data_IF_204977556119
#
_entry.id   IF_204977556119
#
_cell.length_a   1.000
_cell.length_b   1.000
_cell.length_c   1.000
_cell.angle_alpha   90.00
_cell.angle_beta   90.00
_cell.angle_gamma   90.00
#
_symmetry.space_group_name_H-M   'P 1'
#
loop_
_entity.id
_entity.type
_entity.pdbx_description
1 polymer ?
#
# COMPACT_ATOMS: atom_id res chain seq x y z
N UNK A 1 7.22 -16.23 -24.54
CA UNK A 1 7.12 -15.15 -24.11
C UNK A 1 7.14 -15.05 -22.44
N UNK A 2 8.00 -14.72 -21.57
CA UNK A 2 7.72 -14.92 -20.04
C UNK A 2 7.18 -13.52 -19.40
N UNK A 3 6.50 -13.71 -18.55
CA UNK A 3 5.71 -12.56 -18.00
C UNK A 3 5.70 -12.50 -16.43
N UNK A 4 6.34 -11.85 -15.69
CA UNK A 4 6.17 -11.66 -14.00
C UNK A 4 5.73 -9.87 -14.08
N UNK A 5 4.99 -9.80 -12.54
CA UNK A 5 4.38 -9.04 -12.06
C UNK A 5 4.75 -9.16 -10.79
N UNK A 6 4.40 -8.07 -10.09
CA UNK A 6 4.90 -7.83 -8.39
C UNK A 6 3.76 -6.68 -8.00
N UNK A 7 2.66 -7.15 -7.05
CA UNK A 7 1.96 -6.06 -6.23
C UNK A 7 2.35 -5.50 -5.00
N UNK A 8 2.10 -4.62 -4.76
CA UNK A 8 1.90 -4.12 -3.22
C UNK A 8 1.26 -2.90 -2.65
N UNK A 9 1.13 -2.53 -1.51
CA UNK A 9 -0.18 -1.97 -0.94
C UNK A 9 0.20 -0.69 -0.62
N UNK A 10 -0.32 0.56 -0.54
CA UNK A 10 -0.40 1.61 0.37
C UNK A 10 -1.60 2.16 0.58
N UNK A 11 -1.77 2.15 2.06
CA UNK A 11 -3.38 2.67 2.51
C UNK A 11 -2.80 3.45 3.82
N UNK A 12 -4.02 4.59 4.44
CA UNK A 12 -4.27 5.19 5.72
C UNK A 12 -3.81 3.48 6.88
N UNK A 13 -3.63 4.14 7.97
CA UNK A 13 -3.44 3.26 9.05
C UNK A 13 -4.63 2.86 9.31
N UNK A 14 -4.81 1.40 9.20
CA UNK A 14 -6.51 1.29 9.36
C UNK A 14 -6.78 1.30 10.93
N UNK A 15 -7.16 2.81 11.48
CA UNK A 15 -7.52 2.68 12.55
C UNK A 15 -9.02 3.99 12.40
N UNK A 16 -9.91 3.95 13.37
CA UNK A 16 -10.65 5.07 13.62
C UNK A 16 -9.89 6.38 14.36
N UNK A 17 -9.50 7.04 13.28
CA UNK A 17 -8.46 7.92 13.72
C UNK A 17 -9.40 9.69 12.78
N UNK A 18 -9.07 11.04 13.09
CA UNK A 18 -9.65 12.01 12.57
C UNK A 18 -8.62 12.62 12.63
N UNK A 19 -8.60 14.19 12.10
CA UNK A 19 -7.75 15.14 12.10
C UNK A 19 -8.44 16.42 11.91
N UNK A 20 -8.72 17.40 12.71
CA UNK A 20 -9.25 18.52 12.63
C UNK A 20 -8.89 19.74 11.64
N UNK A 21 -9.00 19.84 10.63
CA UNK A 21 -8.88 20.59 9.37
C UNK A 21 -9.32 21.96 9.60
N UNK A 22 -8.39 23.29 9.73
CA UNK A 22 -8.17 24.90 10.45
C UNK A 22 -8.37 25.08 9.50
N UNK A 23 -8.50 25.78 8.37
CA UNK A 23 -7.79 27.15 7.47
C UNK A 23 -6.39 27.63 8.31
N UNK A 24 -6.14 27.58 9.23
CA UNK A 24 -5.14 28.30 10.21
C UNK A 24 -4.10 27.38 10.87
N UNK A 25 -4.34 25.71 10.81
CA UNK A 25 -3.75 24.99 11.52
C UNK A 25 -3.04 24.40 9.86
N UNK A 26 -1.69 24.84 9.97
CA UNK A 26 -0.57 23.99 9.24
C UNK A 26 -0.92 22.06 9.56
N UNK A 27 -0.63 21.58 10.59
CA UNK A 27 -0.77 20.27 11.15
C UNK A 27 -1.44 20.31 12.19
N UNK A 28 -3.07 19.69 11.74
CA UNK A 28 -3.89 19.24 12.76
C UNK A 28 -3.73 18.16 13.36
N UNK A 29 -4.34 18.81 15.21
CA UNK A 29 -4.01 17.27 15.69
C UNK A 29 -4.65 15.79 15.50
N UNK A 30 -3.85 15.27 15.67
CA UNK A 30 -4.41 13.62 15.60
C UNK A 30 -5.79 13.59 16.59
N UNK A 31 -6.76 12.87 16.71
CA UNK A 31 -7.26 12.28 17.41
C UNK A 31 -8.19 10.98 16.93
N UNK A 32 -7.66 9.90 18.01
CA UNK A 32 -8.30 8.77 17.87
C UNK A 32 -9.66 8.72 18.75
N UNK A 33 -10.12 7.82 17.55
CA UNK A 33 -11.48 7.49 18.01
C UNK A 33 -12.08 6.23 18.84
N UNK A 34 -12.39 6.07 19.94
CA UNK A 34 -12.37 4.67 20.56
C UNK A 34 -13.59 3.80 20.46
N UNK A 35 -14.27 3.96 19.04
CA UNK A 35 -15.83 3.46 19.17
C UNK A 35 -15.16 1.71 18.86
N UNK A 36 -14.52 1.47 18.29
CA UNK A 36 -13.68 0.09 17.93
C UNK A 36 -12.60 -0.48 19.37
N UNK A 37 -12.74 -0.66 20.77
CA UNK A 37 -12.65 -1.22 21.73
C UNK A 37 -11.49 -2.71 21.24
N UNK A 38 -12.08 -3.29 20.37
CA UNK A 38 -11.98 -4.90 20.26
C UNK A 38 -10.52 -5.04 18.71
N UNK A 39 -11.06 -3.68 18.12
CA UNK A 39 -10.23 -3.65 16.50
C UNK A 39 -11.27 -4.51 15.57
N UNK A 40 -12.09 -4.51 16.13
CA UNK A 40 -13.21 -5.76 15.04
C UNK A 40 -12.77 -5.16 13.85
N UNK A 41 -13.30 -3.64 12.77
CA UNK A 41 -13.54 -3.15 11.68
C UNK A 41 -11.69 -3.13 11.13
N UNK A 42 -10.67 -3.13 11.88
CA UNK A 42 -9.08 -3.13 11.90
C UNK A 42 -8.93 -4.41 11.33
N UNK A 43 -9.41 -5.81 12.19
CA UNK A 43 -9.67 -7.25 11.72
C UNK A 43 -9.87 -7.29 10.55
N UNK A 44 -11.24 -6.85 10.36
CA UNK A 44 -12.02 -7.49 9.01
C UNK A 44 -11.17 -6.68 7.85
N UNK A 45 -10.40 -5.29 7.65
CA UNK A 45 -9.83 -4.93 6.94
C UNK A 45 -8.88 -5.64 6.34
N UNK A 46 -7.69 -6.40 7.51
CA UNK A 46 -7.17 -7.41 7.40
C UNK A 46 -7.16 -8.57 6.72
N UNK A 47 -8.07 -9.40 7.12
CA UNK A 47 -9.07 -10.32 6.74
C UNK A 47 -9.63 -10.30 5.11
N UNK A 48 -9.83 -9.02 4.97
CA UNK A 48 -10.25 -8.98 3.63
C UNK A 48 -9.02 -8.36 2.15
N UNK A 49 -8.08 -8.45 3.02
CA UNK A 49 -6.42 -8.05 2.56
C UNK A 49 -5.72 -9.81 2.27
N UNK A 50 -6.48 -10.06 3.34
CA UNK A 50 -5.62 -11.87 2.92
C UNK A 50 -6.55 -12.78 2.08
N UNK A 51 -7.68 -11.89 2.18
CA UNK A 51 -8.76 -13.00 1.01
C UNK A 51 -8.11 -12.30 -0.77
N UNK A 52 -7.64 -11.27 -0.83
CA UNK A 52 -7.26 -10.78 -2.03
C UNK A 52 -6.47 -10.82 -2.55
N UNK A 53 -5.27 -10.85 -1.43
CA UNK A 53 -3.95 -10.89 -2.05
C UNK A 53 -3.15 -12.00 -1.23
N UNK A 54 -3.36 -12.98 -0.47
CA UNK A 54 -3.16 -14.13 0.51
C UNK A 54 -2.50 -13.80 1.81
N UNK A 55 -1.62 -14.64 2.08
CA UNK A 55 -0.68 -15.10 3.46
C UNK A 55 0.77 -14.86 3.38
N UNK A 56 1.62 -13.94 3.74
CA UNK A 56 1.58 -13.28 4.88
C UNK A 56 1.35 -11.59 4.62
N UNK A 57 0.27 -10.96 4.79
CA UNK A 57 0.35 -9.62 4.82
C UNK A 57 1.51 -9.23 5.84
N UNK A 58 2.88 -8.65 5.60
CA UNK A 58 3.47 -7.55 5.83
C UNK A 58 3.05 -6.01 6.03
N UNK A 59 3.54 -5.44 6.75
CA UNK A 59 2.86 -4.33 7.08
C UNK A 59 4.40 -3.51 7.52
N UNK A 60 4.62 -2.50 6.52
CA UNK A 60 5.81 -1.94 6.47
C UNK A 60 4.85 -0.36 7.02
N UNK A 61 5.18 -0.01 8.67
CA UNK A 61 4.74 1.44 9.39
C UNK A 61 5.76 2.64 8.81
N UNK A 62 5.74 3.76 8.58
CA UNK A 62 6.24 4.40 8.15
C UNK A 62 6.40 5.97 9.11
N UNK A 63 5.30 5.61 10.47
CA UNK A 63 5.12 6.91 11.14
C UNK A 63 5.80 7.38 12.51
N UNK A 64 6.18 8.42 12.16
CA UNK A 64 7.46 8.72 13.36
C UNK A 64 7.28 9.09 14.23
N UNK A 65 8.28 8.74 14.96
CA UNK A 65 8.36 7.89 16.19
C UNK A 65 8.94 9.38 17.17
N UNK A 66 10.22 9.94 16.48
CA UNK A 66 10.50 11.23 17.92
C UNK A 66 10.13 11.97 17.16
N UNK A 67 9.01 13.22 17.88
CA UNK A 67 8.60 13.95 17.33
C UNK A 67 8.55 14.88 18.49
N UNK A 68 8.62 16.27 18.69
CA UNK A 68 8.34 17.53 19.55
C UNK A 68 7.03 17.05 20.24
N UNK A 69 5.85 17.32 19.44
CA UNK A 69 4.53 17.16 19.80
C UNK A 69 3.95 15.84 19.32
N UNK A 70 3.92 14.46 20.35
CA UNK A 70 3.54 13.37 19.55
C UNK A 70 2.29 13.57 19.23
N UNK A 71 2.18 13.95 17.62
CA UNK A 71 0.72 14.20 16.72
C UNK A 71 1.25 11.91 16.11
N UNK A 72 1.81 11.71 15.61
CA UNK A 72 2.36 10.19 15.08
C UNK A 72 2.33 9.01 15.54
N UNK A 73 3.60 9.11 16.72
CA UNK A 73 3.48 8.68 17.91
C UNK A 73 1.86 8.00 18.24
N UNK A 74 1.14 8.42 18.78
CA UNK A 74 -0.30 8.31 19.32
C UNK A 74 -0.56 7.21 18.78
N UNK A 75 -0.74 6.94 17.28
CA UNK A 75 -1.36 6.55 16.41
C UNK A 75 -0.21 4.75 16.15
N UNK A 76 0.75 5.24 15.85
CA UNK A 76 1.77 3.99 16.01
C UNK A 76 1.72 3.13 17.34
N UNK A 77 1.37 4.13 18.81
CA UNK A 77 1.61 3.49 19.98
C UNK A 77 -0.14 2.15 19.59
N UNK A 78 -1.34 2.88 19.10
CA UNK A 78 -2.09 2.06 19.13
C UNK A 78 -2.74 1.09 18.03
N UNK A 79 -1.70 1.32 16.95
CA UNK A 79 -2.06 0.60 16.06
C UNK A 79 -1.00 -0.76 16.14
N UNK A 80 0.18 -0.43 16.87
CA UNK A 80 0.73 -1.55 17.52
C UNK A 80 0.54 -2.57 18.34
N UNK A 81 -0.54 -2.44 19.27
CA UNK A 81 -1.85 -2.51 20.08
C UNK A 81 -2.86 -3.67 19.39
N UNK A 82 -3.23 -2.87 18.33
CA UNK A 82 -4.31 -3.62 17.56
C UNK A 82 -3.66 -4.59 16.73
N UNK A 83 -2.68 -4.60 16.03
CA UNK A 83 -1.92 -5.81 15.54
C UNK A 83 -1.87 -6.67 16.34
N UNK A 84 -0.84 -6.60 17.77
CA UNK A 84 -0.79 -7.61 18.54
C UNK A 84 -2.08 -7.91 19.41
N UNK A 85 -2.87 -6.95 19.35
CA UNK A 85 -5.05 -8.02 20.20
C UNK A 85 -4.78 -8.88 18.66
N UNK A 86 -4.48 -8.31 17.32
CA UNK A 86 -5.32 -9.33 16.46
C UNK A 86 -4.46 -11.10 16.47
N UNK A 87 -3.01 -10.70 16.54
CA UNK A 87 -2.64 -11.81 16.36
C UNK A 87 -2.67 -12.94 17.58
N UNK A 88 -2.60 -12.27 18.93
CA UNK A 88 -3.19 -13.33 19.62
C UNK A 88 -4.54 -14.25 19.30
N UNK A 89 -5.24 -13.85 18.62
CA UNK A 89 -6.32 -14.59 18.39
C UNK A 89 -6.33 -15.47 17.15
N UNK A 90 -4.88 -15.30 16.08
CA UNK A 90 -4.82 -16.33 15.11
C UNK A 90 -3.29 -16.62 15.31
N UNK A 91 -3.51 -18.17 14.43
CA UNK A 91 -2.59 -18.89 14.28
C UNK A 91 -0.74 -18.11 13.62
N UNK A 92 0.02 -18.65 14.43
CA UNK A 92 1.58 -18.59 13.73
C UNK A 92 1.64 -17.63 12.46
N UNK A 93 1.18 -18.43 11.89
CA UNK A 93 1.35 -18.48 10.17
C UNK A 93 0.37 -17.36 9.56
N UNK A 94 -0.65 -17.04 10.39
CA UNK A 94 -1.40 -15.96 9.63
C UNK A 94 -1.27 -14.78 10.56
N UNK A 95 -0.07 -14.65 11.12
CA UNK A 95 0.21 -13.58 12.43
C UNK A 95 0.89 -12.61 11.00
N UNK A 96 -0.05 -11.08 11.24
CA UNK A 96 0.08 -9.74 10.81
C UNK A 96 2.01 -9.44 11.21
N UNK A 97 2.44 -9.46 10.17
CA UNK A 97 3.95 -8.89 10.58
C UNK A 97 4.31 -7.34 10.34
N UNK A 98 4.49 -6.97 11.23
CA UNK A 98 4.83 -5.59 11.77
C UNK A 98 5.94 -5.05 11.78
N UNK A 99 6.67 -4.16 10.94
CA UNK A 99 7.66 -3.80 10.49
C UNK A 99 7.69 -1.91 10.81
N UNK A 100 7.99 -1.57 12.13
CA UNK A 100 8.03 0.22 12.40
C UNK A 100 9.15 0.28 11.75
N UNK A 101 9.63 1.63 11.20
CA UNK A 101 10.38 1.81 10.64
C UNK A 101 10.35 3.66 10.47
N UNK A 102 11.01 4.52 11.43
CA UNK A 102 11.03 5.51 11.22
C UNK A 102 12.02 6.08 10.26
N UNK A 103 11.20 6.77 9.34
CA UNK A 103 12.48 7.37 7.72
C UNK A 103 12.84 8.51 8.17
N UNK A 104 11.94 9.39 9.10
CA UNK A 104 12.57 10.70 9.37
C UNK A 104 14.27 10.66 10.30
N UNK A 105 13.60 9.83 10.97
CA UNK A 105 15.17 9.63 12.21
C UNK A 105 16.64 9.00 11.05
N UNK A 106 15.95 8.25 10.48
CA UNK A 106 16.78 7.34 9.50
C UNK A 106 17.21 8.89 8.28
N UNK A 107 16.16 9.29 7.80
CA UNK A 107 17.29 10.42 6.67
C UNK A 107 17.87 11.40 7.35
N UNK A 108 18.46 11.55 8.61
CA UNK A 108 18.95 12.54 9.44
C UNK A 108 20.47 11.84 9.07
N UNK A 109 20.60 10.45 9.02
CA UNK A 109 22.29 10.01 8.56
C UNK A 109 22.42 9.73 7.16
N UNK A 110 21.77 9.96 6.16
CA UNK A 110 21.85 10.22 5.10
C UNK A 110 20.41 8.98 4.18
N UNK A 111 20.79 9.41 2.72
CA UNK A 111 19.85 8.68 1.39
C UNK A 111 20.37 7.13 1.67
N UNK A 112 21.40 7.31 1.50
CA UNK A 112 21.65 5.84 1.46
C UNK A 112 21.47 4.45 2.64
N UNK A 113 21.79 5.06 3.77
CA UNK A 113 20.94 3.89 4.99
C UNK A 113 19.59 4.03 4.82
N UNK A 114 19.22 4.95 4.66
CA UNK A 114 17.51 4.94 4.44
C UNK A 114 17.29 4.06 3.15
N UNK A 115 17.56 3.94 1.96
CA UNK A 115 17.51 2.97 1.18
C UNK A 115 18.20 1.47 1.33
N UNK A 116 18.82 1.54 2.29
CA UNK A 116 19.86 -0.27 2.84
C UNK A 116 18.72 -0.39 3.78
N UNK A 117 17.95 -0.17 4.71
CA UNK A 117 16.95 -0.56 5.92
C UNK A 117 15.38 -0.79 4.84
N UNK A 118 15.25 -0.05 3.87
CA UNK A 118 14.28 -0.33 3.47
C UNK A 118 14.19 -1.50 2.49
N UNK A 119 15.49 -1.64 1.83
CA UNK A 119 16.22 -2.83 0.96
C UNK A 119 16.11 -3.59 1.39
N UNK A 120 16.49 -4.03 2.76
CA UNK A 120 16.24 -5.43 3.77
C UNK A 120 14.67 -5.25 4.16
N UNK A 121 13.92 -4.68 3.98
CA UNK A 121 12.89 -4.94 4.69
C UNK A 121 12.04 -5.32 3.39
N UNK A 122 12.17 -4.82 2.01
CA UNK A 122 11.87 -5.44 1.35
C UNK A 122 12.45 -7.02 0.45
N UNK A 123 13.75 -7.08 0.78
CA UNK A 123 14.04 -8.29 0.70
C UNK A 123 13.05 -9.54 1.64
N UNK A 124 13.70 -9.10 3.23
CA UNK A 124 12.27 -9.93 4.06
C UNK A 124 10.97 -10.06 3.29
N UNK A 125 10.33 -9.20 2.87
CA UNK A 125 9.06 -9.47 2.33
C UNK A 125 8.63 -9.93 1.19
N UNK A 126 9.66 -9.74 0.16
CA UNK A 126 9.99 -10.76 -1.58
C UNK A 126 9.98 -11.96 -1.14
N UNK A 127 11.09 -12.39 0.23
CA UNK A 127 11.31 -14.10 0.22
C UNK A 127 9.99 -14.45 0.59
N UNK A 128 8.86 -14.00 1.41
CA UNK A 128 7.78 -14.57 2.20
C UNK A 128 6.66 -14.74 1.10
N UNK A 129 6.43 -13.71 0.25
CA UNK A 129 5.67 -13.10 -0.79
C UNK A 129 5.69 -13.38 -1.98
N UNK A 130 6.94 -13.98 -2.47
CA UNK A 130 7.10 -14.15 -4.02
C UNK A 130 6.95 -13.19 -4.74
N UNK A 131 6.72 -13.56 -6.03
CA UNK A 131 5.93 -12.72 -7.10
C UNK A 131 5.86 -13.35 -8.40
N UNK A 132 4.62 -13.18 -9.25
CA UNK A 132 4.14 -13.83 -10.20
C UNK A 132 4.78 -13.80 -11.29
N UNK A 133 5.02 -15.14 -11.81
CA UNK A 133 5.57 -15.35 -12.89
C UNK A 133 5.04 -16.25 -13.52
N UNK A 134 5.26 -16.36 -15.14
CA UNK A 134 4.41 -17.30 -16.36
C UNK A 134 4.95 -17.09 -17.20
N UNK A 135 5.71 -18.41 -17.92
CA UNK A 135 5.87 -18.66 -18.97
C UNK A 135 5.52 -19.41 -20.55
N UNK A 136 4.43 -18.25 -21.45
CA UNK A 136 3.55 -18.45 -22.14
C UNK A 136 4.52 -19.43 -23.16
N UNK A 137 4.07 -20.11 -23.23
CA UNK A 137 4.13 -21.52 -24.36
C UNK A 137 3.91 -21.14 -25.91
N UNK A 138 4.77 -20.88 -26.91
CA UNK A 138 4.81 -20.27 -28.27
C UNK A 138 3.25 -21.05 -29.04
N UNK A 139 2.58 -21.80 -28.70
CA UNK A 139 1.86 -22.83 -29.40
C UNK A 139 0.36 -22.65 -29.15
N UNK A 140 0.36 -21.98 -28.08
CA UNK A 140 -1.74 -21.58 -27.59
C UNK A 140 -2.18 -20.27 -28.40
N UNK A 141 -3.04 -20.97 -29.32
CA UNK A 141 -3.84 -19.96 -30.18
C UNK A 141 -4.73 -18.82 -29.01
N UNK A 142 -4.69 -17.70 -29.98
CA UNK A 142 -5.73 -16.64 -29.01
C UNK A 142 -6.80 -17.15 -28.13
N UNK A 143 -7.56 -18.28 -28.65
CA UNK A 143 -8.43 -18.62 -27.77
C UNK A 143 -8.42 -19.07 -26.11
N UNK A 144 -6.88 -19.73 -26.43
CA UNK A 144 -6.22 -20.27 -24.95
C UNK A 144 -5.91 -18.93 -24.00
N UNK A 145 -5.75 -17.86 -24.74
CA UNK A 145 -5.19 -16.72 -23.68
C UNK A 145 -6.54 -16.09 -23.00
N UNK A 146 -7.80 -16.37 -23.73
CA UNK A 146 -8.97 -16.02 -23.43
C UNK A 146 -9.64 -16.83 -22.55
N UNK A 147 -9.41 -18.16 -22.18
CA UNK A 147 -9.32 -18.83 -21.36
C UNK A 147 -9.15 -18.85 -19.64
N UNK A 148 -9.31 -17.38 -19.40
CA UNK A 148 -9.23 -17.13 -18.02
C UNK A 148 -9.95 -17.47 -16.77
N UNK A 149 -10.92 -19.06 -17.51
CA UNK A 149 -11.70 -19.60 -16.94
C UNK A 149 -11.07 -20.44 -15.73
N UNK A 150 -9.71 -20.42 -15.71
CA UNK A 150 -9.01 -21.08 -14.38
C UNK A 150 -8.96 -20.10 -13.10
N UNK A 151 -9.63 -18.81 -13.63
CA UNK A 151 -9.53 -18.25 -11.88
C UNK A 151 -11.17 -17.64 -11.50
N UNK A 152 -11.79 -18.81 -11.84
CA UNK A 152 -12.71 -18.81 -10.73
C UNK A 152 -12.65 -19.16 -9.47
N UNK A 153 -13.03 -18.35 -8.52
CA UNK A 153 -12.68 -19.01 -7.31
C UNK A 153 -13.92 -18.83 -6.66
N UNK A 154 -13.63 -20.63 -7.10
CA UNK A 154 -15.21 -21.36 -6.48
C UNK A 154 -15.92 -21.07 -4.87
N UNK A 155 -16.79 -20.33 -4.91
CA UNK A 155 -17.85 -20.29 -4.16
C UNK A 155 -18.07 -21.39 -3.91
N UNK A 156 -17.00 -22.09 -2.40
CA UNK A 156 -17.35 -23.20 -1.37
C UNK A 156 -16.34 -23.55 -0.20
N UNK A 157 -16.17 -23.10 0.77
CA UNK A 157 -15.70 -23.77 2.11
C UNK A 157 -15.92 -24.81 2.11
N UNK A 158 -15.13 -25.73 1.48
CA UNK A 158 -14.51 -27.12 2.34
C UNK A 158 -14.25 -28.21 1.63
N UNK A 159 -13.10 -29.00 2.20
CA UNK A 159 -12.60 -30.26 1.50
C UNK A 159 -11.02 -29.95 1.15
N UNK A 160 -10.04 -29.47 1.82
CA UNK A 160 -8.95 -29.45 1.65
C UNK A 160 -8.05 -30.69 2.12
N UNK A 161 -8.16 -31.44 1.32
CA UNK A 161 -7.65 -32.62 1.44
C UNK A 161 -7.37 -33.57 -0.01
N UNK A 162 -8.34 -33.74 -0.98
CA UNK A 162 -8.37 -34.25 -2.13
C UNK A 162 -7.95 -33.49 -3.48
N UNK A 163 -7.29 -32.63 -3.21
CA UNK A 163 -6.56 -32.35 -4.61
C UNK A 163 -5.22 -31.90 -4.52
N UNK A 164 -4.42 -32.36 -3.65
CA UNK A 164 -3.13 -33.10 -4.35
C UNK A 164 -3.09 -34.51 -5.22
N UNK A 165 -3.91 -35.05 -5.31
CA UNK A 165 -3.98 -36.42 -5.94
C UNK A 165 -4.54 -35.58 -7.31
N UNK A 166 -5.44 -34.61 -7.57
CA UNK A 166 -6.08 -34.23 -8.85
C UNK A 166 -4.41 -33.76 -9.79
N UNK A 167 -3.62 -32.96 -9.19
CA UNK A 167 -2.79 -32.17 -9.59
C UNK A 167 -1.80 -32.88 -10.11
N UNK A 168 -1.42 -34.23 -9.11
CA UNK A 168 -0.38 -35.73 -9.68
C UNK A 168 -1.30 -36.07 -10.56
N UNK A 169 -2.51 -36.22 -10.59
CA UNK A 169 -3.41 -37.15 -12.28
C UNK A 169 -3.17 -36.22 -13.25
N UNK A 170 -3.37 -34.87 -13.43
CA UNK A 170 -2.60 -34.08 -14.64
C UNK A 170 -1.24 -34.26 -14.89
N UNK A 171 -0.44 -34.34 -14.14
CA UNK A 171 0.96 -34.47 -14.39
C UNK A 171 1.45 -35.65 -15.16
N UNK A 172 0.39 -36.91 -14.83
CA UNK A 172 0.65 -37.90 -15.33
C UNK A 172 0.04 -38.44 -16.66
N UNK A 173 -0.85 -37.39 -17.09
CA UNK A 173 -1.87 -37.86 -18.71
C UNK A 173 -1.36 -36.86 -19.51
N UNK A 174 -0.60 -36.09 -19.04
CA UNK A 174 0.13 -35.01 -19.73
C UNK A 174 1.78 -35.78 -20.12
N UNK A 175 2.37 -36.97 -19.70
CA UNK A 175 3.42 -37.55 -19.50
C UNK A 175 3.24 -38.84 -20.42
N UNK A 176 2.05 -39.26 -20.93
CA UNK A 176 1.33 -40.81 -21.75
C UNK A 176 1.73 -40.54 -23.51
N UNK A 177 1.52 -39.21 -24.16
CA UNK A 177 1.33 -38.62 -25.29
C UNK A 177 2.92 -38.87 -25.96
N UNK A 178 3.74 -38.02 -25.06
CA UNK A 178 5.09 -37.75 -25.85
C UNK A 178 6.10 -38.86 -26.36
N UNK A 179 5.90 -39.73 -27.21
CA UNK A 179 7.16 -40.47 -28.14
C UNK A 179 7.61 -39.96 -28.92
N UNK A 180 9.04 -39.67 -28.04
CA UNK A 180 9.72 -39.72 -29.02
C UNK A 180 10.79 -37.71 -29.36
N UNK A 181 11.93 -38.04 -28.82
CA UNK A 181 13.18 -37.18 -29.30
C UNK A 181 13.33 -35.20 -28.96
N UNK A 182 14.19 -35.53 -28.23
CA UNK A 182 14.94 -34.14 -28.22
C UNK A 182 14.77 -33.07 -27.13
N UNK A 183 15.48 -32.42 -26.70
CA UNK A 183 15.68 -31.07 -25.55
C UNK A 183 14.40 -30.98 -25.37
N UNK A 184 13.86 -31.48 -23.99
CA UNK A 184 12.70 -30.84 -23.01
C UNK A 184 13.43 -29.59 -22.76
N UNK A 185 13.15 -28.09 -22.95
CA UNK A 185 13.45 -27.39 -22.67
C UNK A 185 12.74 -26.71 -21.46
N UNK A 186 13.53 -26.59 -20.08
CA UNK A 186 12.73 -26.91 -18.52
C UNK A 186 11.87 -25.74 -18.33
N UNK A 187 10.89 -26.17 -19.05
CA UNK A 187 9.67 -24.90 -18.56
C UNK A 187 9.32 -24.81 -17.35
N UNK A 188 10.26 -23.46 -16.76
CA UNK A 188 9.78 -23.10 -15.33
C UNK A 188 8.71 -23.10 -14.93
N UNK A 189 7.91 -23.39 -13.65
CA UNK A 189 6.56 -23.57 -13.59
C UNK A 189 6.02 -22.11 -13.18
N UNK A 190 4.52 -22.06 -13.30
CA UNK A 190 3.56 -20.71 -12.86
C UNK A 190 4.20 -20.79 -11.28
N UNK A 191 4.46 -19.18 -11.29
CA UNK A 191 4.17 -18.92 -9.77
C UNK A 191 3.49 -17.90 -9.40
N UNK A 192 2.70 -17.73 -8.08
CA UNK A 192 1.72 -17.03 -7.79
C UNK A 192 2.05 -16.33 -6.92
N UNK A 193 1.70 -14.85 -6.08
CA UNK A 193 2.72 -14.32 -5.34
C UNK A 193 1.50 -14.43 -4.41
N UNK A 194 2.27 -14.96 -3.21
CA UNK A 194 1.28 -15.61 -2.27
C UNK A 194 0.73 -14.36 -1.08
N UNK A 195 1.31 -13.50 -0.88
CA UNK A 195 1.18 -12.41 0.05
C UNK A 195 1.69 -11.14 -0.68
N UNK A 196 1.54 -9.89 0.48
CA UNK A 196 1.77 -8.70 -0.02
C UNK A 196 2.04 -7.72 1.40
N UNK A 197 3.31 -6.84 0.81
CA UNK A 197 3.84 -5.85 1.68
C UNK A 197 2.66 -4.56 1.63
N UNK A 198 2.32 -3.97 2.36
CA UNK A 198 1.33 -2.91 2.30
C UNK A 198 2.04 -1.72 3.98
N UNK A 199 2.28 -0.39 3.14
CA UNK A 199 3.31 0.67 3.27
C UNK A 199 1.65 1.42 4.22
N UNK A 200 2.04 1.80 5.47
CA UNK A 200 0.88 2.75 6.24
C UNK A 200 2.12 3.78 6.58
N UNK A 201 1.65 4.70 6.24
CA UNK A 201 1.97 6.55 6.76
C UNK A 201 0.54 7.21 6.83
N UNK A 202 0.74 8.07 7.76
CA UNK A 202 -0.50 9.14 7.96
C UNK A 202 -0.52 10.10 7.42
N UNK A 203 0.64 10.37 6.79
CA UNK A 203 0.97 12.19 5.85
C UNK A 203 1.80 11.84 4.68
N UNK A 204 1.92 12.24 4.04
CA UNK A 204 2.60 12.63 2.90
C UNK A 204 3.01 10.96 1.62
N UNK A 205 2.62 10.93 0.56
CA UNK A 205 2.75 10.06 -0.77
C UNK A 205 5.03 10.22 -0.57
N UNK A 206 5.14 10.85 -0.31
CA UNK A 206 6.64 10.93 -0.19
C UNK A 206 7.80 10.21 0.50
N UNK A 207 7.08 9.95 1.61
CA UNK A 207 7.62 8.64 2.48
C UNK A 207 7.10 7.24 1.98
N UNK A 208 6.05 7.20 1.32
CA UNK A 208 5.47 5.76 1.06
C UNK A 208 6.24 5.33 -0.25
N UNK A 209 6.50 6.14 -1.25
CA UNK A 209 7.22 6.25 -2.75
C UNK A 209 8.55 5.70 -2.99
N UNK A 210 8.87 6.29 -1.70
CA UNK A 210 10.71 6.16 -1.61
C UNK A 210 10.61 4.24 -1.07
N UNK A 211 9.75 3.94 0.34
CA UNK A 211 9.20 2.84 0.41
C UNK A 211 8.87 1.61 -1.03
N UNK A 212 8.12 2.47 -1.49
CA UNK A 212 7.69 1.65 -2.81
C UNK A 212 8.66 1.35 -3.59
N UNK A 213 9.31 2.18 -3.98
CA UNK A 213 10.29 1.50 -4.74
C UNK A 213 11.50 0.92 -4.41
N UNK A 214 11.89 1.41 -3.35
CA UNK A 214 12.63 0.12 -2.51
C UNK A 214 12.51 -1.47 -2.67
N UNK A 215 11.26 -1.56 -2.73
CA UNK A 215 10.43 -2.51 -2.52
C UNK A 215 9.88 -3.23 -4.07
N UNK A 216 9.60 -2.60 -5.34
CA UNK A 216 9.80 -2.44 -6.55
C UNK A 216 11.14 -2.88 -7.30
N UNK A 217 12.26 -2.14 -6.45
CA UNK A 217 13.76 -2.31 -7.00
C UNK A 217 14.42 -3.87 -6.66
N UNK A 218 13.87 -4.03 -5.29
CA UNK A 218 14.19 -5.33 -5.14
C UNK A 218 13.55 -6.52 -5.86
N UNK A 219 12.29 -6.22 -6.22
CA UNK A 219 11.66 -6.85 -7.02
C UNK A 219 11.91 -7.43 -8.40
N UNK A 220 12.42 -6.04 -8.93
CA UNK A 220 12.95 -6.02 -9.96
C UNK A 220 14.04 -6.89 -10.41
N UNK A 221 14.96 -6.91 -9.73
CA UNK A 221 16.53 -7.35 -9.27
C UNK A 221 15.87 -9.28 -9.18
N UNK A 222 14.97 -9.44 -8.77
CA UNK A 222 14.62 -11.02 -8.27
C UNK A 222 13.64 -11.94 -9.45
N UNK A 223 12.99 -10.60 -10.34
CA UNK A 223 12.26 -10.65 -11.51
C UNK A 223 13.24 -11.12 -13.02
N UNK A 224 14.31 -10.00 -12.54
CA UNK A 224 15.59 -10.34 -13.83
C UNK A 224 16.13 -11.52 -13.86
N UNK A 225 16.51 -11.91 -12.73
CA UNK A 225 16.59 -12.95 -12.46
C UNK A 225 16.24 -14.42 -12.80
N UNK A 226 14.85 -14.31 -12.21
CA UNK A 226 14.15 -15.49 -12.65
C UNK A 226 13.73 -15.12 -14.64
N UNK A 227 13.75 -14.57 -14.94
CA UNK A 227 13.48 -14.50 -16.88
C UNK A 227 14.74 -14.47 -16.97
N UNK A 228 15.81 -14.82 -16.29
CA UNK A 228 17.62 -15.49 -16.96
C UNK A 228 18.21 -14.30 -17.63
N UNK A 229 17.94 -13.33 -17.42
CA UNK A 229 18.85 -11.78 -17.48
C UNK A 229 19.62 -11.48 -16.52
N UNK A 230 20.00 -11.65 -15.68
CA UNK A 230 21.06 -11.62 -14.51
C UNK A 230 21.27 -13.23 -13.71
N UNK A 231 22.55 -13.29 -13.62
CA UNK A 231 23.25 -14.76 -12.77
C UNK A 231 22.88 -14.29 -11.19
N UNK A 232 22.53 -13.23 -10.70
CA UNK A 232 21.90 -13.10 -9.04
C UNK A 232 21.21 -11.84 -9.41
N UNK A 233 19.89 -12.23 -8.17
CA UNK A 233 18.84 -11.35 -8.13
C UNK A 233 19.27 -9.99 -7.21
N UNK A 234 20.53 -9.32 -6.93
CA UNK A 234 21.19 -8.29 -6.22
C UNK A 234 21.28 -7.63 -7.41
N UNK A 235 20.43 -6.58 -7.44
CA UNK A 235 20.80 -5.39 -8.38
C UNK A 235 21.58 -4.23 -7.80
N UNK A 236 23.07 -4.05 -7.82
CA UNK A 236 23.42 -2.37 -7.68
C UNK A 236 22.70 -1.50 -7.64
N UNK A 237 22.65 -0.43 -6.24
CA UNK A 237 21.86 0.29 -6.70
C UNK A 237 22.11 1.28 -7.53
N UNK A 238 24.10 1.41 -7.89
CA UNK A 238 24.30 2.14 -8.73
C UNK A 238 24.27 1.69 -10.11
N UNK A 239 23.48 0.96 -10.75
CA UNK A 239 23.18 0.46 -11.63
C UNK A 239 22.38 1.17 -12.69
N UNK A 240 22.68 1.63 -14.03
CA UNK A 240 21.80 2.92 -14.58
C UNK A 240 20.34 2.55 -14.62
N UNK A 241 19.93 1.09 -14.48
CA UNK A 241 18.68 0.50 -14.41
C UNK A 241 17.82 1.05 -12.98
N UNK A 242 18.61 1.49 -12.32
CA UNK A 242 17.89 1.86 -10.89
C UNK A 242 17.49 3.32 -10.84
N UNK A 243 18.33 3.87 -11.73
CA UNK A 243 17.79 5.58 -12.22
C UNK A 243 16.76 5.74 -12.88
N UNK A 244 16.50 4.55 -13.99
CA UNK A 244 15.71 4.59 -14.46
C UNK A 244 14.41 3.86 -14.26
N UNK A 245 14.18 3.16 -13.04
CA UNK A 245 13.30 2.47 -12.30
C UNK A 245 12.86 3.73 -11.20
N UNK A 246 13.95 4.22 -10.61
CA UNK A 246 13.91 5.63 -9.90
C UNK A 246 13.03 6.82 -10.51
N UNK A 247 13.26 7.18 -11.82
CA UNK A 247 12.59 8.13 -12.40
C UNK A 247 10.99 7.78 -12.51
N UNK A 248 10.64 6.51 -13.32
CA UNK A 248 9.11 6.00 -13.54
C UNK A 248 8.47 6.15 -11.71
N UNK A 249 9.40 5.88 -10.43
CA UNK A 249 8.73 5.79 -9.49
C UNK A 249 8.28 7.38 -9.01
N UNK A 250 9.11 8.11 -9.47
CA UNK A 250 9.42 9.96 -9.47
C UNK A 250 7.92 10.26 -10.03
N UNK A 251 7.79 9.68 -11.23
CA UNK A 251 6.48 10.30 -11.95
C UNK A 251 5.61 9.83 -11.61
N UNK A 252 5.28 8.72 -11.41
CA UNK A 252 4.23 7.97 -10.49
C UNK A 252 3.86 9.01 -9.05
N UNK A 253 4.70 9.13 -8.54
CA UNK A 253 5.11 10.17 -7.25
C UNK A 253 4.01 11.68 -7.66
N UNK A 254 4.64 12.31 -8.61
CA UNK A 254 4.07 13.25 -8.67
C UNK A 254 2.92 13.42 -9.73
N UNK A 255 2.45 12.31 -10.28
CA UNK A 255 0.98 11.91 -10.30
C UNK A 255 0.07 12.03 -9.57
N UNK A 256 0.20 11.10 -8.92
CA UNK A 256 -0.25 10.77 -6.95
C UNK A 256 -0.60 12.24 -6.51
N UNK A 257 0.72 12.56 -5.83
CA UNK A 257 0.34 14.06 -5.22
C UNK A 257 -0.19 15.01 -6.19
N UNK A 258 -0.52 15.09 -7.57
CA UNK A 258 -1.44 16.30 -7.78
C UNK A 258 -2.80 15.72 -7.86
N UNK A 259 -3.45 14.85 -7.95
CA UNK A 259 -4.86 14.15 -7.72
C UNK A 259 -5.15 14.03 -6.19
N UNK A 260 -3.63 13.89 -5.28
CA UNK A 260 -4.52 13.57 -4.00
C UNK A 260 -4.24 15.55 -3.31
N UNK A 261 -3.26 16.00 -3.58
CA UNK A 261 -2.52 17.15 -3.02
C UNK A 261 -2.41 18.91 -3.60
N UNK A 262 -2.93 18.73 -4.91
CA UNK A 262 -2.72 19.16 -5.79
C UNK A 262 -1.45 19.85 -6.03
N UNK A 263 -0.44 19.35 -5.61
CA UNK A 263 0.96 19.77 -6.34
C UNK A 263 1.66 18.19 -6.32
N UNK A 264 2.80 18.44 -6.96
CA UNK A 264 3.80 17.30 -6.62
C UNK A 264 4.16 17.12 -5.68
N UNK A 265 5.23 15.89 -5.59
CA UNK A 265 5.92 15.59 -4.13
C UNK A 265 6.75 15.74 -3.80
N UNK A 266 7.36 15.52 -2.96
CA UNK A 266 8.52 15.90 -2.07
C UNK A 266 9.58 15.06 -2.60
N UNK A 267 10.48 15.12 -2.99
CA UNK A 267 11.17 14.09 -3.77
C UNK A 267 12.97 14.16 -3.19
N UNK A 268 12.63 14.46 -2.48
CA UNK A 268 13.57 15.24 -1.16
C UNK A 268 15.10 13.70 -0.99
N UNK A 269 14.71 12.36 -1.01
CA UNK A 269 15.51 11.61 -1.10
C UNK A 269 16.44 10.78 -2.39
N UNK A 270 15.59 11.44 -3.22
CA UNK A 270 15.49 11.16 -4.77
C UNK A 270 16.45 12.42 -5.21
N UNK A 271 16.38 13.50 -4.86
CA UNK A 271 17.13 14.50 -5.59
C UNK A 271 18.41 14.65 -4.35
N UNK A 272 18.61 14.08 -2.98
CA UNK A 272 19.85 13.53 -2.67
C UNK A 272 20.59 13.12 -3.45
N UNK A 273 20.39 11.49 -3.49
CA UNK A 273 20.79 11.04 -4.29
C UNK A 273 21.51 11.25 -5.47
N UNK A 274 20.78 12.21 -6.23
CA UNK A 274 21.03 12.59 -7.51
C UNK A 274 22.21 14.14 -7.26
N UNK A 275 22.43 14.14 -6.13
CA UNK A 275 23.52 15.31 -6.08
C UNK A 275 23.09 16.67 -6.17
N UNK A 276 21.68 16.64 -6.60
CA UNK A 276 21.30 18.45 -6.75
C UNK A 276 21.79 19.13 -5.73
N UNK A 277 21.76 20.71 -6.34
CA UNK A 277 21.99 21.83 -5.04
C UNK A 277 20.98 22.12 -4.32
N UNK A 278 21.33 21.84 -3.03
CA UNK A 278 20.29 21.49 -1.71
C UNK A 278 19.54 23.04 -1.80
N UNK A 279 20.75 24.09 -2.36
CA UNK A 279 19.08 25.34 -2.22
C UNK A 279 18.27 25.10 -3.07
N UNK A 280 18.10 24.81 -4.47
CA UNK A 280 17.56 24.33 -5.25
C UNK A 280 16.64 23.43 -4.80
N UNK A 281 16.71 22.52 -4.29
CA UNK A 281 15.79 21.71 -3.90
C UNK A 281 14.93 22.14 -3.01
N UNK A 282 15.42 23.10 -1.70
CA UNK A 282 14.87 23.52 -1.06
C UNK A 282 13.84 24.31 -1.06
N UNK A 283 14.28 25.35 -2.16
CA UNK A 283 12.92 26.25 -2.47
C UNK A 283 11.94 26.00 -3.72
N UNK A 284 12.14 24.92 -4.40
CA UNK A 284 11.32 24.01 -5.03
C UNK A 284 10.30 23.35 -3.86
N UNK A 285 10.84 22.64 -2.70
CA UNK A 285 10.28 22.06 -1.85
C UNK A 285 8.95 23.25 -0.58
N UNK A 286 9.40 24.60 -0.66
CA UNK A 286 8.86 25.68 -0.36
C UNK A 286 7.56 25.73 -0.94
N UNK A 287 7.88 26.33 -2.44
CA UNK A 287 6.25 26.29 -3.41
C UNK A 287 5.63 25.32 -3.74
N UNK A 288 6.19 23.96 -3.72
CA UNK A 288 5.24 22.64 -3.14
C UNK A 288 4.83 22.70 -2.07
N UNK A 289 4.96 23.18 -0.61
CA UNK A 289 4.36 23.18 0.22
C UNK A 289 3.16 24.42 0.33
N UNK A 290 3.49 25.39 -0.53
CA UNK A 290 2.44 26.22 -0.37
C UNK A 290 1.46 26.53 -1.18
N UNK A 291 1.66 25.04 -2.40
CA UNK A 291 0.68 24.91 -3.11
C UNK A 291 -0.56 23.92 -2.65
N UNK A 292 0.52 22.85 -1.87
CA UNK A 292 -0.58 21.81 -1.20
C UNK A 292 -1.47 22.34 -0.06
N UNK A 293 -1.02 23.17 0.55
CA UNK A 293 -1.69 24.19 1.35
C UNK A 293 -3.04 25.01 0.81
N UNK A 294 -2.37 25.84 -0.24
CA UNK A 294 -3.58 26.54 -0.86
C UNK A 294 -4.51 25.76 -1.41
N UNK A 295 -4.12 24.60 -1.95
CA UNK A 295 -5.33 22.97 -2.32
C UNK A 295 -5.97 22.53 -1.47
N UNK A 296 -5.19 22.53 -0.48
CA UNK A 296 -6.01 21.66 0.84
C UNK A 296 -6.83 23.11 1.47
N UNK A 297 -6.61 24.29 1.88
CA UNK A 297 -7.49 24.92 2.51
C UNK A 297 -8.69 25.61 2.05
N UNK A 298 -8.32 25.50 0.16
CA UNK A 298 -9.62 26.13 -0.44
C UNK A 298 -9.87 25.08 -1.01
N UNK A 299 -9.52 24.31 -2.02
CA UNK A 299 -9.99 23.04 -3.34
C UNK A 299 -10.81 21.61 -2.44
N UNK A 300 -10.10 21.18 -1.16
CA UNK A 300 -10.61 19.95 -0.61
C UNK A 300 -11.77 20.09 -0.99
N UNK A 301 -12.46 20.93 0.17
CA UNK A 301 -14.28 20.94 0.01
C UNK A 301 -14.64 20.59 -0.87
N UNK A 302 -14.39 21.20 -2.17
CA UNK A 302 -15.09 20.69 -3.16
C UNK A 302 -15.01 19.87 -4.11
N UNK A 303 -13.39 19.00 -3.90
CA UNK A 303 -13.05 17.67 -3.94
C UNK A 303 -13.82 16.60 -3.69
N UNK A 304 -13.93 17.06 -2.02
CA UNK A 304 -14.46 16.03 -0.83
C UNK A 304 -15.89 15.91 -1.45
N UNK A 305 -16.83 16.39 -2.04
CA UNK A 305 -18.15 16.99 -2.53
C UNK A 305 -18.06 16.12 -3.90
N UNK A 306 -17.68 16.60 -4.56
CA UNK A 306 -17.39 15.79 -5.68
C UNK A 306 -17.34 13.95 -5.78
N UNK A 307 -16.66 13.66 -4.56
CA UNK A 307 -16.12 12.44 -4.20
C UNK A 307 -17.74 11.85 -3.96
N UNK A 308 -17.85 12.22 -2.70
CA UNK A 308 -19.34 11.97 -1.87
C UNK A 308 -20.41 12.07 -2.90
N UNK A 309 -20.49 12.92 -4.09
CA UNK A 309 -21.59 12.77 -5.01
C UNK A 309 -21.49 11.60 -6.26
N UNK A 310 -20.29 11.46 -6.14
CA UNK A 310 -19.72 9.87 -6.91
C UNK A 310 -20.23 8.84 -6.44
N UNK A 311 -19.51 8.53 -5.00
CA UNK A 311 -19.72 7.55 -4.41
C UNK A 311 -21.31 7.52 -3.72
N UNK A 312 -22.17 8.08 -4.18
CA UNK A 312 -23.87 8.48 -3.80
C UNK A 312 -24.02 8.86 -2.47
N UNK A 313 -23.19 9.22 -1.34
CA UNK A 313 -23.42 9.28 -0.48
C UNK A 313 -24.37 11.04 -0.11
N UNK A 314 -24.52 11.62 -1.34
CA UNK A 314 -25.41 12.69 -1.31
C UNK A 314 -26.82 12.39 -1.75
N UNK A 315 -27.69 12.47 -0.87
CA UNK A 315 -29.00 12.08 -1.59
C UNK A 315 -29.75 13.48 -1.02
N UNK A 316 -30.49 14.09 -2.60
CA UNK A 316 -31.36 15.59 -2.71
C UNK A 316 -31.99 15.07 -1.33
N UNK A 317 -32.57 16.71 -0.64
CA UNK A 317 -33.30 17.11 0.21
C UNK A 317 -33.09 16.82 2.32
N UNK A 318 -31.65 16.28 2.00
CA UNK A 318 -30.96 15.90 3.25
C UNK A 318 -29.71 16.91 3.92
N UNK A 319 -29.96 17.50 5.03
CA UNK A 319 -28.34 18.06 4.85
C UNK A 319 -27.01 16.93 4.81
N UNK A 320 -26.05 17.53 4.49
CA UNK A 320 -25.09 16.40 3.80
C UNK A 320 -24.42 16.05 5.12
N UNK A 321 -24.44 14.57 4.98
CA UNK A 321 -24.11 13.87 6.50
C UNK A 321 -22.54 14.35 7.10
N UNK A 322 -21.92 15.33 6.81
CA UNK A 322 -20.37 16.05 6.86
C UNK A 322 -21.05 17.80 7.61
N UNK A 323 -22.05 17.50 8.12
CA UNK A 323 -22.37 18.98 8.01
C UNK A 323 -23.04 18.39 9.97
N UNK A 324 -23.19 17.45 10.38
CA UNK A 324 -23.60 17.33 11.41
C UNK A 324 -21.90 17.20 12.48
N UNK A 325 -22.39 17.68 13.44
CA UNK A 325 -21.27 17.99 14.39
C UNK A 325 -21.15 16.50 14.97
N UNK A 326 -19.81 15.45 15.22
CA UNK A 326 -19.31 13.87 15.44
C UNK A 326 -20.51 13.31 16.59
N UNK A 327 -21.42 14.25 17.86
CA UNK A 327 -21.98 13.44 18.42
C UNK A 327 -23.19 12.89 18.00
N UNK A 328 -23.52 13.64 16.86
CA UNK A 328 -25.03 13.03 16.47
C UNK A 328 -24.97 11.85 15.93
N UNK A 329 -24.40 10.98 15.18
CA UNK A 329 -24.26 9.35 14.69
C UNK A 329 -25.04 8.59 15.43
N UNK A 330 -25.60 8.33 16.16
CA UNK A 330 -26.48 7.83 16.84
C UNK A 330 -27.74 8.06 17.29
N UNK A 331 -28.12 9.60 17.32
CA UNK A 331 -29.35 9.85 17.91
C UNK A 331 -30.24 10.13 16.93
N UNK A 332 -30.54 9.41 15.48
CA UNK A 332 -31.58 9.60 14.96
C UNK A 332 -32.76 8.80 15.57
N UNK A 333 -33.67 9.42 16.37
CA UNK A 333 -34.33 9.16 17.01
C UNK A 333 -34.43 10.12 18.82
N UNK A 334 -34.50 11.61 19.08
CA UNK A 334 -35.64 11.97 19.51
C UNK A 334 -34.92 13.50 19.71
N UNK A 335 -36.39 14.45 19.15
CA UNK A 335 -36.59 15.54 19.35
C UNK A 335 -35.61 16.85 19.63
N UNK A 336 -35.60 17.37 18.77
CA UNK A 336 -34.40 19.32 18.78
C UNK A 336 -34.17 19.91 19.93
N UNK A 337 -33.74 20.92 19.84
CA UNK A 337 -33.06 22.40 19.96
C UNK A 337 -31.87 22.78 19.80
N UNK A 338 -32.06 24.24 19.42
CA UNK A 338 -30.84 24.52 18.73
C UNK A 338 -29.83 24.94 19.62
N UNK A 339 -28.16 24.86 19.24
CA UNK A 339 -27.20 25.95 19.60
C UNK A 339 -26.58 26.16 18.37
N UNK A 340 -25.85 27.83 18.83
CA UNK A 340 -24.98 28.22 17.58
C UNK A 340 -23.37 28.12 18.11
N UNK A 341 -22.54 26.87 17.24
CA UNK A 341 -21.38 26.91 17.64
C UNK A 341 -20.37 26.98 16.19
N UNK A 342 -18.97 27.51 16.40
CA UNK A 342 -18.15 27.20 15.52
C UNK A 342 -17.91 26.32 14.24
N UNK A 343 -17.97 26.68 12.96
CA UNK A 343 -17.55 26.39 12.05
C UNK A 343 -15.86 25.05 12.12
N UNK A 344 -16.15 24.06 12.70
CA UNK A 344 -14.98 23.48 12.92
C UNK A 344 -15.37 21.86 11.79
N UNK A 345 -14.47 21.86 10.86
CA UNK A 345 -14.85 20.59 9.50
C UNK A 345 -13.97 19.66 10.51
N UNK A 346 -14.35 18.65 10.49
CA UNK A 346 -14.03 17.21 10.66
C UNK A 346 -13.40 16.36 9.88
N UNK A 347 -12.45 16.15 9.03
CA UNK A 347 -12.44 14.93 7.69
C UNK A 347 -11.62 13.85 8.62
N UNK A 348 -13.01 13.22 8.36
CA UNK A 348 -12.86 11.32 8.45
C UNK A 348 -12.14 10.67 7.29
N UNK A 349 -11.07 9.91 7.71
CA UNK A 349 -10.69 9.06 6.99
C UNK A 349 -11.35 7.69 7.17
N UNK A 350 -12.11 7.92 5.78
CA UNK A 350 -13.15 5.80 5.83
C UNK A 350 -11.50 5.18 5.19
N UNK A 351 -11.44 4.33 5.59
CA UNK A 351 -11.05 3.31 5.72
C UNK A 351 -11.39 2.52 4.08
#
# INVERSE_FOLDING_TARGET
MQISSVVQIRGSIPLFWSQKTSRLNLKPDIRLSKNDPNYKATRLHFENLVERYGNPIIILNLIKTCEKKPRETILCTEFANAVTFINKGSTKEDHLRFIPLDLHKLSRNGASIVLEHLARAAAYALNLTGFFYYQVRPNCGQEDLLNFSCFKPNDEYSILSDKVDAVEKLKKDVNKDIGYSSEIDYIKPLVFQKGVLRTNCIDCLDRTNVAQFAYGFMALGHQLHALGFTKSSNIELNNPLAEDLMRIYETMGDTLAIQYGGSAAHNKIFSQRRGQCKAATQSQEFFRTLQRYFSNAYMDAEKQNAINVFLGHFQQGKPAPWEFDSDHHHNVRTHGSNSLSENARYVVSHC
#
